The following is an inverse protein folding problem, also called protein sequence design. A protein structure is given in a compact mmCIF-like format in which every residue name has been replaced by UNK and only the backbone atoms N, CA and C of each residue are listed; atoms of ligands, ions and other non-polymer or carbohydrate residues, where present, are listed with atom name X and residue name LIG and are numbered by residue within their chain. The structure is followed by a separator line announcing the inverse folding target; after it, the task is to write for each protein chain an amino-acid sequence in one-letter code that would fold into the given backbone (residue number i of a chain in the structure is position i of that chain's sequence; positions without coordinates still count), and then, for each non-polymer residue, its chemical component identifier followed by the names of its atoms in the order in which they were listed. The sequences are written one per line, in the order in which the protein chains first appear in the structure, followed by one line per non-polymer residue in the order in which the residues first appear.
data_IF_132725289848
#
_entry.id   IF_132725289848
#
_cell.length_a   1.000
_cell.length_b   1.000
_cell.length_c   1.000
_cell.angle_alpha   90.00
_cell.angle_beta   90.00
_cell.angle_gamma   90.00
#
_symmetry.space_group_name_H-M   'P 1'
#
loop_
_entity.id
_entity.type
_entity.pdbx_description
1 polymer ?
#
# COMPACT_ATOMS: atom_id res chain seq x y z
N UNK A 1 -27.95 3.39 14.71
CA UNK A 1 -27.47 3.00 13.49
C UNK A 1 -25.91 3.80 12.90
N UNK A 2 -26.24 4.46 12.50
CA UNK A 2 -25.65 5.37 11.65
C UNK A 2 -24.02 5.58 12.52
N UNK A 3 -24.27 6.01 13.83
CA UNK A 3 -23.25 5.86 14.34
C UNK A 3 -22.37 4.84 14.85
N UNK A 4 -23.31 3.68 14.80
CA UNK A 4 -22.44 2.20 15.13
C UNK A 4 -21.85 2.19 13.76
N UNK A 5 -22.08 2.15 12.51
CA UNK A 5 -21.48 2.04 11.77
C UNK A 5 -20.24 3.14 11.09
N UNK A 6 -20.35 3.90 12.05
CA UNK A 6 -19.01 5.29 11.71
C UNK A 6 -17.87 4.14 13.00
N UNK A 7 -17.90 4.12 14.05
CA UNK A 7 -17.75 3.35 14.93
C UNK A 7 -16.80 2.37 14.42
N UNK A 8 -17.60 0.75 13.71
CA UNK A 8 -16.99 0.11 13.14
C UNK A 8 -15.75 0.31 11.98
N UNK A 9 -16.21 0.91 11.27
CA UNK A 9 -15.47 1.82 10.08
C UNK A 9 -13.66 2.29 10.68
N UNK A 10 -14.37 2.56 11.61
CA UNK A 10 -12.87 3.02 12.63
C UNK A 10 -12.00 2.37 13.20
N UNK A 11 -12.59 1.26 13.69
CA UNK A 11 -12.44 0.14 14.34
C UNK A 11 -11.17 -0.67 13.09
N UNK A 12 -12.52 -1.10 12.77
CA UNK A 12 -11.59 -1.96 10.99
C UNK A 12 -10.09 -1.21 10.60
N UNK A 13 -9.85 0.38 10.54
CA UNK A 13 -8.47 0.66 10.24
C UNK A 13 -7.55 0.83 10.81
N UNK A 14 -7.56 0.66 12.74
CA UNK A 14 -7.28 0.45 13.43
C UNK A 14 -6.69 -0.67 13.65
N UNK A 15 -7.29 -1.94 13.26
CA UNK A 15 -6.96 -3.60 13.72
C UNK A 15 -6.53 -3.74 12.39
N UNK A 16 -5.97 -3.00 11.42
CA UNK A 16 -4.96 -3.96 10.53
C UNK A 16 -3.91 -4.31 10.46
N UNK A 17 -3.20 -5.00 10.56
CA UNK A 17 -1.78 -5.65 11.08
C UNK A 17 -1.10 -4.57 10.19
N UNK A 18 0.21 -4.36 11.25
CA UNK A 18 1.32 -3.80 10.26
C UNK A 18 2.04 -4.35 9.21
N UNK A 19 2.83 -4.45 7.90
CA UNK A 19 3.26 -5.25 7.12
C UNK A 19 4.82 -5.20 8.03
N UNK A 20 5.25 -6.95 8.24
CA UNK A 20 6.53 -7.24 8.17
C UNK A 20 7.29 -6.71 7.22
N UNK A 21 8.88 -6.82 7.67
CA UNK A 21 9.64 -5.99 6.58
C UNK A 21 9.60 -6.91 5.40
N UNK A 22 9.91 -8.36 5.57
CA UNK A 22 9.54 -9.26 4.36
C UNK A 22 8.09 -8.51 3.55
N UNK A 23 7.04 -8.47 3.74
CA UNK A 23 5.86 -8.21 3.33
C UNK A 23 5.91 -6.71 2.85
N UNK A 24 6.58 -5.90 3.65
CA UNK A 24 7.31 -4.39 3.06
C UNK A 24 7.60 -4.42 1.15
N UNK A 25 8.70 -5.57 1.79
CA UNK A 25 9.48 -5.43 0.54
C UNK A 25 8.90 -6.01 -0.54
N UNK A 26 7.90 -7.59 -0.29
CA UNK A 26 7.31 -7.86 -1.44
C UNK A 26 6.35 -7.12 -2.24
N UNK A 27 5.46 -6.40 -1.44
CA UNK A 27 4.72 -4.80 -1.55
C UNK A 27 5.44 -3.76 -2.83
N UNK A 28 7.20 -3.47 -2.42
CA UNK A 28 7.47 -2.67 -3.28
C UNK A 28 7.73 -3.33 -4.12
N UNK A 29 8.35 -4.70 -4.26
CA UNK A 29 8.88 -5.61 -5.66
C UNK A 29 7.31 -5.53 -6.49
N UNK A 30 6.58 -5.96 -6.02
CA UNK A 30 5.42 -6.25 -7.22
C UNK A 30 4.82 -4.48 -7.22
N UNK A 31 4.77 -3.79 -6.85
CA UNK A 31 4.83 -1.98 -7.49
C UNK A 31 5.72 -1.79 -8.30
N UNK A 32 7.25 -2.65 -8.10
CA UNK A 32 8.05 -1.55 -9.34
C UNK A 32 8.03 -2.95 -10.57
N UNK A 33 7.17 -3.96 -10.05
CA UNK A 33 7.66 -4.65 -11.79
C UNK A 33 6.07 -4.19 -12.54
N UNK A 34 4.91 -3.86 -11.87
CA UNK A 34 3.79 -3.12 -12.56
C UNK A 34 4.57 -1.49 -13.29
N UNK A 35 4.98 -1.40 -12.27
CA UNK A 35 5.20 0.12 -12.90
C UNK A 35 6.48 -0.02 -14.09
N UNK A 36 7.50 -1.08 -13.94
CA UNK A 36 8.23 -1.11 -15.09
C UNK A 36 7.60 -1.85 -16.30
N UNK A 37 6.79 -2.54 -16.01
CA UNK A 37 5.86 -2.64 -17.53
C UNK A 37 4.89 -2.11 -17.60
N UNK A 38 4.73 -0.67 -17.45
CA UNK A 38 3.84 0.21 -18.13
C UNK A 38 3.84 0.84 -19.83
N UNK A 39 3.02 0.41 -20.20
CA UNK A 39 3.13 0.88 -21.66
C UNK A 39 1.80 2.14 -22.40
N UNK A 40 2.36 3.46 -22.65
CA UNK A 40 4.02 3.34 -23.14
C UNK A 40 4.71 3.57 -22.14
N UNK A 41 6.03 2.91 -22.35
CA UNK A 41 7.71 2.99 -21.24
C UNK A 41 6.87 5.03 -21.14
N UNK A 42 7.33 4.83 -19.36
CA UNK A 42 7.44 5.83 -18.87
C UNK A 42 9.21 6.22 -18.81
N UNK A 43 9.69 7.18 -19.31
CA UNK A 43 10.82 7.73 -19.32
C UNK A 43 11.50 8.15 -17.54
N UNK A 44 10.74 8.42 -16.65
CA UNK A 44 11.16 9.14 -15.65
C UNK A 44 10.19 8.92 -14.61
N UNK A 45 9.88 7.34 -14.51
CA UNK A 45 9.36 6.65 -13.56
C UNK A 45 10.08 6.27 -12.17
N UNK A 46 9.68 6.89 -10.97
CA UNK A 46 10.79 6.71 -9.90
C UNK A 46 10.48 5.70 -8.92
N UNK A 47 11.57 4.92 -8.31
CA UNK A 47 11.91 3.93 -7.58
C UNK A 47 10.56 4.60 -6.58
N UNK A 48 9.99 2.96 -6.04
CA UNK A 48 9.27 3.02 -4.41
C UNK A 48 9.99 2.96 -3.09
N UNK A 49 9.62 3.40 -2.61
CA UNK A 49 10.38 3.08 -1.21
C UNK A 49 9.06 3.14 0.01
N UNK A 50 9.21 1.90 0.85
CA UNK A 50 7.91 2.04 1.51
C UNK A 50 8.46 3.17 3.04
N UNK A 51 7.24 3.89 2.62
CA UNK A 51 7.02 4.73 3.89
C UNK A 51 6.61 3.94 5.51
N UNK A 52 6.55 4.70 6.58
CA UNK A 52 6.74 4.44 7.63
C UNK A 52 6.13 5.04 9.07
N UNK A 53 6.00 6.37 8.40
CA UNK A 53 5.35 7.44 8.31
C UNK A 53 3.81 7.49 8.72
#
# INVERSE_FOLDING_TARGET
MKKLICLVALVWNVTADVPTLAERKRIVEFHTQIRESVEPTASNMMYLTYSTE
#
